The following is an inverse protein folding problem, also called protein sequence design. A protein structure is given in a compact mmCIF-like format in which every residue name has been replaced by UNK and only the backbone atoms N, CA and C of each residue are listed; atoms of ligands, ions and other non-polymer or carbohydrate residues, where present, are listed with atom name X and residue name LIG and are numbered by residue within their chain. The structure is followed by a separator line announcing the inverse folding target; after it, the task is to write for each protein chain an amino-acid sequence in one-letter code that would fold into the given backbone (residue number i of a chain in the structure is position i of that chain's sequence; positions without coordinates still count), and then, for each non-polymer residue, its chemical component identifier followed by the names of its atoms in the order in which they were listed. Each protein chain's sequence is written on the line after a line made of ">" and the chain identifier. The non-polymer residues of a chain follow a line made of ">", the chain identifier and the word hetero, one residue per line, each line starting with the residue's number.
data_IF_445736808005
#
_entry.id   IF_445736808005
#
_cell.length_a   1.000
_cell.length_b   1.000
_cell.length_c   1.000
_cell.angle_alpha   90.00
_cell.angle_beta   90.00
_cell.angle_gamma   90.00
#
_symmetry.space_group_name_H-M   'P 1'
#
loop_
_entity.id
_entity.type
_entity.pdbx_description
1 polymer ?
#
# COMPACT_ATOMS: atom_id res chain seq x y z
N UNK A 1 -2.39 40.15 5.23
CA UNK A 1 -3.34 39.46 6.15
C UNK A 1 -3.75 38.41 6.37
N UNK A 2 -3.94 38.33 8.23
CA UNK A 2 -3.71 37.24 8.54
C UNK A 2 -5.64 36.33 8.47
N UNK A 3 -5.18 35.56 7.50
CA UNK A 3 -6.67 34.64 7.50
C UNK A 3 -7.00 33.54 8.60
N UNK A 4 -6.17 32.84 9.45
CA UNK A 4 -5.84 32.03 10.02
C UNK A 4 -6.15 30.72 9.25
N UNK A 5 -5.79 30.71 8.22
CA UNK A 5 -5.85 29.20 7.24
C UNK A 5 -4.34 28.95 7.20
N UNK A 6 -4.17 27.66 8.16
CA UNK A 6 -2.94 26.99 7.98
C UNK A 6 -2.94 26.37 6.88
N UNK A 7 -3.12 26.17 5.79
CA UNK A 7 -3.20 25.33 4.47
C UNK A 7 -2.84 25.90 3.05
N UNK A 8 -2.47 25.34 2.06
CA UNK A 8 -2.34 26.43 1.18
C UNK A 8 -3.72 25.69 0.06
N UNK A 9 -4.78 26.68 -0.46
CA UNK A 9 -6.21 25.54 -1.03
C UNK A 9 -5.59 25.22 -2.26
N UNK A 10 -4.63 25.44 -3.04
CA UNK A 10 -4.24 24.79 -4.57
C UNK A 10 -5.45 25.36 -5.58
N UNK A 11 -6.22 26.22 -5.06
CA UNK A 11 -7.35 25.97 -6.76
C UNK A 11 -7.91 24.92 -6.83
N UNK A 12 -8.29 23.88 -5.19
CA UNK A 12 -8.76 23.11 -5.65
C UNK A 12 -10.50 23.55 -4.32
N UNK A 13 -11.27 22.46 -4.47
CA UNK A 13 -12.16 22.20 -3.67
C UNK A 13 -11.69 21.64 -2.17
N UNK A 14 -12.51 21.46 -1.01
CA UNK A 14 -12.08 20.86 0.27
C UNK A 14 -12.05 19.45 -0.27
N UNK A 15 -13.19 18.66 -1.02
CA UNK A 15 -13.21 17.04 -1.43
C UNK A 15 -11.93 17.05 -2.11
N UNK A 16 -11.68 17.78 -2.62
CA UNK A 16 -10.67 17.35 -4.43
C UNK A 16 -9.55 17.25 -3.50
N UNK A 17 -9.01 18.67 -2.67
CA UNK A 17 -7.87 18.94 -2.26
C UNK A 17 -7.44 17.52 -1.09
N UNK A 18 -8.62 16.91 0.04
CA UNK A 18 -8.37 15.43 0.65
C UNK A 18 -8.24 14.71 -0.06
N UNK A 19 -8.76 14.55 -1.41
CA UNK A 19 -8.39 13.41 -1.93
C UNK A 19 -6.97 13.26 -2.55
N UNK A 20 -6.89 14.21 -3.37
CA UNK A 20 -5.53 14.70 -3.43
C UNK A 20 -4.16 14.08 -2.75
N UNK A 21 -4.50 14.63 -1.67
CA UNK A 21 -3.68 14.84 -0.34
C UNK A 21 -3.52 13.51 -0.18
N UNK A 22 -4.63 12.30 0.50
CA UNK A 22 -4.55 11.17 0.63
C UNK A 22 -3.71 10.30 -0.48
N UNK A 23 -4.12 10.47 -1.85
CA UNK A 23 -3.62 9.78 -3.34
C UNK A 23 -1.75 10.01 -2.90
N UNK A 24 -1.43 10.91 -2.65
CA UNK A 24 0.01 11.22 -2.76
C UNK A 24 0.76 11.01 -1.62
N UNK A 25 0.12 10.64 -0.39
CA UNK A 25 0.48 10.35 0.86
C UNK A 25 0.62 8.91 0.84
N UNK A 26 -0.30 8.05 -0.06
CA UNK A 26 -0.25 6.69 -0.16
C UNK A 26 0.47 6.38 -1.15
N UNK A 27 0.96 7.14 -2.73
CA UNK A 27 1.70 6.84 -3.42
C UNK A 27 3.53 7.41 -2.35
N UNK A 28 3.48 8.32 -1.43
CA UNK A 28 4.87 8.64 -1.25
C UNK A 28 4.91 7.36 0.11
N UNK A 29 4.50 6.61 0.43
CA UNK A 29 4.50 5.72 1.95
C UNK A 29 4.78 4.49 0.45
N UNK A 30 4.26 4.29 -0.41
CA UNK A 30 4.64 2.76 -1.37
C UNK A 30 5.67 3.24 -1.64
N UNK A 31 5.74 4.35 -2.86
CA UNK A 31 7.38 4.14 -3.49
C UNK A 31 8.61 4.97 -2.54
N UNK A 32 8.00 5.86 -1.60
CA UNK A 32 9.54 6.27 -0.60
C UNK A 32 10.03 7.40 -1.28
N UNK A 33 9.23 7.79 -2.41
CA UNK A 33 10.08 8.89 -2.77
C UNK A 33 8.74 9.39 -4.34
N UNK A 34 8.46 10.79 -4.14
CA UNK A 34 7.55 11.27 -5.38
C UNK A 34 7.63 12.13 -5.95
N UNK A 35 7.84 12.90 -7.00
CA UNK A 35 7.96 13.81 -7.87
C UNK A 35 6.78 14.80 -8.06
N UNK A 36 6.93 16.03 -7.98
CA UNK A 36 5.21 16.23 -7.71
C UNK A 36 6.10 18.77 -7.76
N UNK A 37 4.79 19.36 -7.70
CA UNK A 37 4.88 20.18 -7.81
C UNK A 37 5.55 20.97 -6.07
N UNK A 38 6.13 21.83 -6.35
CA UNK A 38 6.61 22.74 -4.48
C UNK A 38 5.37 22.75 -3.91
N UNK A 39 4.02 23.43 -4.16
CA UNK A 39 3.25 23.51 -3.54
C UNK A 39 2.77 22.94 -2.80
N UNK A 40 2.05 21.73 -3.80
CA UNK A 40 1.73 20.24 -3.57
C UNK A 40 2.53 19.68 -2.21
N UNK A 41 4.09 19.31 -2.62
CA UNK A 41 4.64 18.62 -1.85
C UNK A 41 4.85 19.41 -0.27
N UNK A 42 4.77 20.74 -0.11
CA UNK A 42 4.65 21.02 1.06
C UNK A 42 3.42 21.11 2.09
N UNK A 43 2.19 20.43 1.34
CA UNK A 43 0.71 20.60 1.73
C UNK A 43 1.03 19.03 2.46
N UNK A 44 1.35 18.15 1.53
CA UNK A 44 1.42 16.64 1.70
C UNK A 44 2.02 16.58 2.72
N UNK A 45 3.60 16.57 2.82
CA UNK A 45 4.61 16.65 3.62
C UNK A 45 3.75 16.61 5.41
N UNK A 46 2.93 17.90 5.44
CA UNK A 46 2.11 17.98 6.53
C UNK A 46 1.53 16.80 7.31
N UNK A 47 0.63 16.24 5.93
CA UNK A 47 0.23 14.84 6.34
C UNK A 47 0.89 13.92 6.75
N UNK A 48 1.71 13.75 5.80
CA UNK A 48 2.91 12.23 5.95
C UNK A 48 3.60 12.50 7.17
N UNK A 49 4.00 13.86 7.75
CA UNK A 49 4.50 13.71 8.91
C UNK A 49 3.62 13.31 10.33
N UNK A 50 2.30 14.08 10.04
CA UNK A 50 1.44 13.52 11.19
C UNK A 50 1.40 12.33 11.24
N UNK A 51 0.92 11.36 10.17
CA UNK A 51 0.88 9.82 10.20
C UNK A 51 2.32 9.00 9.99
N UNK A 52 3.47 9.52 10.46
CA UNK A 52 4.67 9.16 10.35
C UNK A 52 4.67 9.13 12.18
N UNK A 53 4.79 10.38 12.58
CA UNK A 53 4.92 10.44 14.33
C UNK A 53 3.58 9.55 14.73
N UNK A 54 2.28 9.07 14.76
CA UNK A 54 1.68 8.26 14.98
C UNK A 54 2.04 6.76 14.83
N UNK A 55 2.50 6.19 13.52
CA UNK A 55 3.12 4.84 13.39
C UNK A 55 4.16 4.46 14.05
N UNK A 56 5.12 5.77 15.38
CA UNK A 56 5.57 5.36 15.94
C UNK A 56 5.02 4.45 17.26
N UNK A 57 3.87 4.67 17.53
CA UNK A 57 3.48 3.67 18.39
C UNK A 57 2.37 3.31 18.08
N UNK A 58 2.16 1.51 17.62
CA UNK A 58 1.58 0.40 16.83
C UNK A 58 0.54 0.38 18.09
N UNK A 59 -0.16 0.98 17.66
CA UNK A 59 -1.91 0.47 18.73
C UNK A 59 -2.92 0.64 17.31
N UNK A 60 -4.04 -0.24 18.20
CA UNK A 60 -5.25 -0.43 17.28
C UNK A 60 -5.72 0.84 16.99
N UNK A 61 -5.88 1.96 18.04
CA UNK A 61 -6.43 3.22 18.10
C UNK A 61 -5.56 3.80 17.11
N UNK A 62 -4.22 3.93 17.03
CA UNK A 62 -3.47 4.42 16.09
C UNK A 62 -3.48 3.94 14.68
N UNK A 63 -3.60 3.16 14.43
CA UNK A 63 -3.85 2.07 12.88
C UNK A 63 -5.15 2.42 12.77
N UNK A 64 -6.07 2.40 13.53
CA UNK A 64 -7.71 3.46 12.76
C UNK A 64 -7.47 4.86 12.85
N UNK A 65 -6.91 5.64 13.07
CA UNK A 65 -6.53 6.80 12.96
C UNK A 65 -6.14 6.75 11.63
N UNK A 66 -4.95 6.52 11.48
CA UNK A 66 -4.53 6.46 10.02
C UNK A 66 -5.13 5.60 8.85
N UNK A 67 -5.87 4.56 9.22
CA UNK A 67 -6.73 3.95 8.06
C UNK A 67 -8.11 5.10 7.44
N UNK A 68 -8.11 5.88 7.87
CA UNK A 68 -9.27 7.08 7.82
C UNK A 68 -8.30 8.01 6.51
N UNK A 69 -6.99 7.62 6.64
CA UNK A 69 -6.84 8.63 5.51
C UNK A 69 -6.14 7.86 4.44
N UNK A 70 -5.52 6.73 4.45
CA UNK A 70 -4.84 5.46 3.74
C UNK A 70 -5.38 4.74 3.96
N UNK A 71 -6.35 4.50 2.88
CA UNK A 71 -7.49 3.53 2.66
C UNK A 71 -6.70 1.73 2.30
N UNK A 72 -5.10 2.22 1.47
CA UNK A 72 -4.88 0.90 0.95
C UNK A 72 -4.34 0.29 2.46
N UNK A 73 -4.84 -1.26 2.49
CA UNK A 73 -4.29 -1.87 3.70
C UNK A 73 -3.07 -2.21 3.62
N UNK A 74 -2.54 -2.77 2.66
CA UNK A 74 -0.97 -3.03 2.58
C UNK A 74 0.23 -1.59 2.86
N UNK A 75 -0.23 -1.24 2.06
CA UNK A 75 0.72 0.82 2.92
C UNK A 75 0.35 0.60 3.86
N UNK A 76 -0.87 1.06 4.62
CA UNK A 76 -0.67 1.02 6.07
C UNK A 76 -0.50 0.16 6.79
N UNK A 77 -0.26 -1.53 6.21
CA UNK A 77 0.62 -2.43 7.10
C UNK A 77 2.51 -1.98 6.92
N UNK A 78 2.76 -1.12 5.97
CA UNK A 78 4.35 -1.11 5.54
C UNK A 78 4.12 -0.01 6.32
N UNK A 79 3.62 1.24 6.65
CA UNK A 79 3.50 2.24 7.60
C UNK A 79 3.93 1.82 9.04
N UNK A 80 3.06 0.86 9.78
CA UNK A 80 3.69 0.86 11.22
C UNK A 80 4.75 -0.50 11.02
N UNK A 81 5.08 -1.45 10.23
CA UNK A 81 5.79 -2.57 10.46
C UNK A 81 7.09 -2.03 10.14
N UNK A 82 7.29 -1.19 9.06
CA UNK A 82 8.51 -0.89 8.69
C UNK A 82 9.33 1.07 8.80
N UNK A 83 7.96 1.77 7.91
CA UNK A 83 8.41 3.48 8.33
C UNK A 83 8.65 3.66 9.85
N UNK A 84 7.23 3.20 10.38
CA UNK A 84 7.48 3.77 11.78
C UNK A 84 8.48 3.39 12.80
N UNK A 85 8.70 1.97 12.46
CA UNK A 85 10.24 1.58 13.41
C UNK A 85 11.16 2.41 13.17
N UNK A 86 11.34 2.30 12.00
CA UNK A 86 12.96 3.52 10.93
C UNK A 86 13.31 4.68 11.41
N UNK A 87 11.43 5.43 11.89
CA UNK A 87 12.10 6.77 12.42
C UNK A 87 11.34 7.07 13.93
N UNK A 88 11.96 6.20 14.59
CA UNK A 88 11.56 5.98 15.97
C UNK A 88 12.30 7.00 16.62
N UNK A 89 13.46 6.96 15.93
CA UNK A 89 14.26 8.00 16.88
C UNK A 89 14.41 9.12 16.80
N UNK A 90 14.14 9.72 15.56
CA UNK A 90 13.85 11.04 15.28
C UNK A 90 12.70 11.85 15.34
N UNK A 91 12.91 12.49 16.10
CA UNK A 91 12.05 13.44 16.86
C UNK A 91 11.15 14.27 16.13
N UNK A 92 11.24 14.39 14.46
CA UNK A 92 10.61 14.89 13.74
C UNK A 92 10.90 15.39 12.19
N UNK A 93 10.79 16.27 10.82
CA UNK A 93 11.15 16.19 9.84
C UNK A 93 11.35 14.67 9.10
N UNK A 94 10.41 14.04 9.02
CA UNK A 94 10.98 12.39 8.72
C UNK A 94 10.90 12.55 6.45
N UNK A 95 10.91 13.79 6.45
CA UNK A 95 10.54 13.77 4.72
C UNK A 95 11.65 14.96 4.53
N UNK A 96 12.32 14.80 2.92
CA UNK A 96 12.99 15.65 2.19
C UNK A 96 12.23 16.26 0.99
N UNK A 97 12.70 17.64 0.69
CA UNK A 97 12.37 17.95 -0.37
C UNK A 97 13.55 18.48 -1.18
N UNK A 98 13.62 17.87 -2.46
CA UNK A 98 14.92 18.23 -3.18
C UNK A 98 14.23 19.45 -4.35
N UNK A 99 15.08 19.83 -4.56
CA UNK A 99 14.33 21.03 -5.58
C UNK A 99 15.07 19.90 -7.25
N UNK A 100 14.56 20.16 -7.89
CA UNK A 100 14.59 19.97 -9.12
C UNK A 100 14.68 20.41 -10.76
N UNK A 101 14.13 21.76 -10.07
CA UNK A 101 14.27 23.03 -11.03
C UNK A 101 12.51 22.94 -11.59
N UNK A 102 12.61 23.48 -13.01
CA UNK A 102 11.01 24.27 -14.07
C UNK A 102 11.24 22.90 -14.90
N UNK A 103 9.54 23.01 -14.39
CA UNK A 103 9.07 22.00 -15.51
C UNK A 103 8.89 22.46 -17.17
N UNK A 104 9.22 21.81 -17.99
CA UNK A 104 8.81 22.25 -19.39
C UNK A 104 7.50 23.00 -19.91
N UNK A 105 6.67 23.90 -20.55
CA UNK A 105 5.34 24.32 -20.66
C UNK A 105 5.27 24.91 -20.06
N UNK A 106 5.10 24.85 -18.45
CA UNK A 106 4.36 26.20 -17.57
C UNK A 106 5.11 26.28 -16.73
N UNK A 107 6.46 26.06 -17.12
CA UNK A 107 7.89 26.60 -15.85
C UNK A 107 7.09 26.55 -14.31
N UNK A 108 6.46 25.70 -13.98
CA UNK A 108 5.98 24.83 -12.85
C UNK A 108 7.01 24.36 -11.56
N UNK A 109 7.74 25.06 -10.48
CA UNK A 109 8.30 24.81 -9.63
C UNK A 109 8.66 22.87 -9.15
N UNK A 110 9.04 22.66 -10.00
CA UNK A 110 9.42 20.57 -9.69
C UNK A 110 9.99 20.60 -7.93
N UNK A 111 9.82 19.17 -7.67
CA UNK A 111 10.65 19.02 -6.42
C UNK A 111 10.47 17.03 -6.37
N UNK A 112 11.01 16.70 -5.53
CA UNK A 112 10.89 15.24 -5.02
C UNK A 112 11.01 15.91 -3.98
N UNK A 113 10.10 14.92 -3.43
CA UNK A 113 9.31 14.50 -1.92
C UNK A 113 10.04 13.35 -1.41
N UNK A 114 10.89 12.96 -0.63
CA UNK A 114 11.65 11.87 -0.34
C UNK A 114 11.20 11.24 1.45
N UNK A 115 11.36 9.98 1.22
CA UNK A 115 11.76 9.64 2.83
C UNK A 115 13.10 9.96 3.67
N UNK A 116 13.47 10.45 4.02
CA UNK A 116 14.80 10.54 4.81
C UNK A 116 15.53 9.47 4.55
N UNK A 117 15.07 8.72 5.15
CA UNK A 117 16.00 6.86 5.29
C UNK A 117 15.49 6.27 4.01
N UNK A 118 15.39 7.02 2.86
CA UNK A 118 15.10 6.45 1.15
C UNK A 118 16.43 6.37 0.80
N UNK A 119 16.81 4.85 0.21
CA UNK A 119 17.98 4.91 -0.22
C UNK A 119 17.89 4.47 -1.48
N UNK A 120 19.02 5.25 -2.50
CA UNK A 120 18.32 5.29 -3.85
C UNK A 120 19.48 3.36 -3.76
N UNK A 121 18.57 2.59 -4.32
CA UNK A 121 18.85 1.20 -4.86
C UNK A 121 20.18 1.63 -5.77
N UNK A 122 20.94 1.90 -5.71
CA UNK A 122 22.27 1.83 -6.76
C UNK A 122 21.83 0.60 -7.65
N UNK A 123 21.31 0.88 -8.90
CA UNK A 123 21.48 -0.64 -9.74
C UNK A 123 22.31 -1.92 -9.61
N UNK A 124 22.93 -2.14 -8.77
CA UNK A 124 23.78 -3.25 -8.61
C UNK A 124 22.97 -4.45 -8.28
N UNK A 125 21.60 -4.72 -7.73
CA UNK A 125 20.77 -6.03 -7.65
C UNK A 125 19.90 -6.40 -8.37
N UNK A 126 19.81 -5.72 -9.43
CA UNK A 126 18.98 -5.99 -11.03
C UNK A 126 19.79 -7.70 -11.40
N UNK A 127 21.43 -7.45 -11.39
CA UNK A 127 21.56 -8.48 -12.42
C UNK A 127 22.14 -9.52 -11.68
N UNK A 128 22.26 -9.20 -10.13
CA UNK A 128 22.41 -11.07 -9.50
C UNK A 128 21.42 -11.34 -9.18
N UNK A 129 20.13 -11.06 -9.63
CA UNK A 129 19.11 -12.07 -9.99
C UNK A 129 19.01 -12.89 -11.00
N UNK A 130 19.17 -12.05 -12.08
CA UNK A 130 19.10 -12.79 -13.62
C UNK A 130 20.19 -13.97 -13.69
N UNK A 131 21.37 -13.38 -13.29
CA UNK A 131 22.28 -14.52 -13.39
C UNK A 131 22.46 -15.93 -12.42
N UNK A 132 21.27 -15.83 -11.32
CA UNK A 132 20.78 -17.12 -10.49
C UNK A 132 20.24 -17.73 -11.18
N UNK A 133 19.43 -17.54 -12.35
CA UNK A 133 18.00 -18.00 -12.81
C UNK A 133 18.40 -19.01 -14.04
N UNK A 134 19.50 -18.53 -14.43
CA UNK A 134 20.30 -19.32 -15.73
C UNK A 134 21.08 -20.19 -15.70
N UNK A 135 21.21 -20.50 -14.31
CA UNK A 135 22.20 -21.85 -13.94
C UNK A 135 21.57 -22.63 -13.35
N UNK A 136 20.42 -23.88 -13.77
CA UNK A 136 20.32 -25.06 -13.18
C UNK A 136 20.82 -26.34 -14.32
N UNK A 137 21.36 -27.20 -14.40
CA UNK A 137 22.22 -28.16 -15.47
C UNK A 137 21.19 -28.90 -16.10
N UNK A 138 20.71 -29.10 -16.93
CA UNK A 138 20.38 -30.45 -17.83
C UNK A 138 21.83 -31.38 -17.27
N UNK A 139 21.19 -32.73 -16.93
CA UNK A 139 21.57 -33.86 -16.78
C UNK A 139 20.82 -34.85 -15.92
N UNK A 140 20.14 -35.30 -15.95
CA UNK A 140 19.88 -37.06 -16.50
C UNK A 140 19.08 -37.77 -16.86
N UNK A 141 18.89 -37.82 -18.26
CA UNK A 141 18.18 -39.16 -18.82
C UNK A 141 18.90 -40.29 -18.77
N UNK A 142 18.22 -41.36 -18.10
CA UNK A 142 18.33 -42.93 -18.52
C UNK A 142 17.64 -43.73 -17.59
N UNK A 143 17.31 -44.67 -17.95
CA UNK A 143 16.62 -45.65 -17.54
C UNK A 143 15.96 -46.15 -16.45
N UNK A 144 14.91 -46.96 -16.38
CA UNK A 144 14.31 -47.81 -17.40
C UNK A 144 13.00 -48.33 -16.96
N UNK A 145 11.73 -48.19 -18.30
CA UNK A 145 11.14 -49.17 -18.27
C UNK A 145 10.74 -50.47 -17.51
N UNK A 146 9.51 -50.72 -17.44
CA UNK A 146 8.75 -52.02 -17.37
C UNK A 146 8.00 -52.01 -15.80
N UNK A 147 6.51 -52.21 -16.14
CA UNK A 147 5.43 -53.08 -16.05
C UNK A 147 4.09 -52.59 -15.19
N UNK A 148 3.28 -52.26 -15.41
CA UNK A 148 2.26 -53.50 -16.53
C UNK A 148 1.03 -53.53 -15.23
N UNK A 149 0.55 -52.90 -15.83
CA UNK A 149 -1.28 -53.35 -15.69
C UNK A 149 -2.04 -54.14 -14.51
N UNK A 150 -3.42 -53.55 -14.86
CA UNK A 150 -4.26 -53.63 -14.67
C UNK A 150 -5.06 -52.77 -12.75
N UNK A 151 -6.20 -52.56 -12.74
CA UNK A 151 -7.78 -52.71 -13.23
C UNK A 151 -8.77 -51.66 -12.98
N UNK A 152 -9.37 -51.23 -13.69
CA UNK A 152 -10.46 -50.70 -13.43
C UNK A 152 -11.83 -51.12 -12.21
N UNK A 153 -12.42 -49.79 -12.09
CA UNK A 153 -13.69 -49.92 -11.95
C UNK A 153 -13.91 -48.69 -11.60
N UNK A 154 -14.89 -47.83 -11.97
CA UNK A 154 -16.08 -47.29 -11.70
C UNK A 154 -16.86 -48.34 -11.75
N UNK A 155 -18.02 -47.95 -10.99
CA UNK A 155 -19.36 -46.76 -11.24
C UNK A 155 -20.34 -46.66 -10.28
N UNK A 156 -20.38 -45.53 -10.08
CA UNK A 156 -22.41 -45.38 -10.13
C UNK A 156 -22.95 -44.82 -8.72
N UNK A 157 -23.61 -44.26 -8.68
CA UNK A 157 -25.01 -43.51 -8.55
C UNK A 157 -25.43 -43.45 -7.04
N UNK A 158 -26.30 -42.42 -6.59
CA UNK A 158 -28.13 -42.18 -6.35
C UNK A 158 -27.87 -41.45 -4.94
N UNK A 159 -28.17 -40.14 -4.59
CA UNK A 159 -29.68 -39.51 -5.04
C UNK A 159 -30.45 -39.83 -3.50
N UNK A 160 -30.96 -38.89 -3.26
CA UNK A 160 -32.37 -38.44 -3.00
C UNK A 160 -32.41 -38.34 -1.98
N UNK A 161 -33.26 -36.87 -1.56
CA UNK A 161 -34.37 -36.27 -1.61
C UNK A 161 -34.57 -36.28 -0.10
N UNK A 162 -35.21 -34.53 0.38
CA UNK A 162 -36.26 -34.21 0.59
C UNK A 162 -36.31 -33.29 2.33
N UNK A 163 -36.76 -32.18 2.28
CA UNK A 163 -38.12 -31.61 1.84
C UNK A 163 -38.45 -31.70 3.65
N UNK A 164 -38.76 -30.48 4.30
CA UNK A 164 -40.08 -29.69 4.89
C UNK A 164 -39.66 -29.07 6.05
N UNK A 165 -40.22 -27.59 5.54
CA UNK A 165 -41.42 -26.91 5.98
C UNK A 165 -42.33 -27.15 6.74
N UNK A 166 -42.22 -26.16 7.66
CA UNK A 166 -42.84 -25.58 8.45
C UNK A 166 -42.67 -24.15 9.40
N UNK A 167 -42.97 -23.18 8.98
CA UNK A 167 -44.36 -22.64 8.77
C UNK A 167 -44.80 -22.05 10.18
N UNK A 168 -45.13 -20.77 10.94
CA UNK A 168 -45.91 -20.42 11.85
C UNK A 168 -45.30 -19.66 12.15
N UNK A 169 -45.40 -18.32 12.07
CA UNK A 169 -46.92 -17.53 12.93
C UNK A 169 -46.44 -16.53 13.99
N UNK A 170 -46.48 -15.50 13.86
CA UNK A 170 -46.63 -14.45 15.24
C UNK A 170 -47.92 -14.00 15.26
N UNK A 171 -48.22 -13.88 16.59
CA UNK A 171 -48.62 -12.65 16.72
C UNK A 171 -48.39 -12.05 18.17
N UNK A 172 -48.24 -10.70 17.96
CA UNK A 172 -48.80 -9.34 18.53
C UNK A 172 -49.62 -8.93 20.15
N UNK A 173 -49.32 -8.09 20.73
CA UNK A 173 -49.98 -7.06 21.42
C UNK A 173 -49.22 -7.04 22.74
N UNK A 174 -49.37 -6.11 23.25
CA UNK A 174 -49.81 -4.96 24.04
C UNK A 174 -49.28 -5.29 25.36
N UNK A 175 -48.86 -4.06 26.29
CA UNK A 175 -48.99 -3.04 26.92
C UNK A 175 -47.80 -2.11 26.96
#
# INVERSE_FOLDING_TARGET
>A
MNHKMGFNPLSRTSAHRRAMSRNMVTSLFRYERITTTKAKALEVRKAAEKLITRSKVDTVHNRRQAARYIQDETILAKLFTDIGPRMKDRAGGYTRVVKLGFRQGDAADMVILELVDYKLDSGENTEKKETKKAKAPAEKKSSAEKKATSEKKAPAKKATTAKSKAKTEAPAEES
#
